data_IF_071231260004
#
_entry.id   IF_071231260004
#
_cell.length_a   1.000
_cell.length_b   1.000
_cell.length_c   1.000
_cell.angle_alpha   90.00
_cell.angle_beta   90.00
_cell.angle_gamma   90.00
#
_symmetry.space_group_name_H-M   'P 1'
#
loop_
_entity.id
_entity.type
_entity.pdbx_description
1 polymer ?
#
# COMPACT_ATOMS: atom_id res chain seq x y z
N UNK A 1 -13.38 5.15 -0.40
CA UNK A 1 -13.63 6.71 -0.94
C UNK A 1 -13.04 7.74 -0.88
N UNK A 2 -13.00 9.21 -1.91
CA UNK A 2 -12.00 10.08 -1.61
C UNK A 2 -12.84 11.26 -1.57
N UNK A 3 -12.23 12.32 -0.66
CA UNK A 3 -12.63 13.27 -0.33
C UNK A 3 -12.44 14.28 -1.68
N UNK A 4 -11.87 14.09 -2.90
CA UNK A 4 -11.78 14.65 -3.89
C UNK A 4 -12.75 15.71 -4.18
N UNK A 5 -14.16 15.45 -4.58
CA UNK A 5 -15.07 16.13 -4.49
C UNK A 5 -15.48 16.79 -3.56
N UNK A 6 -15.05 17.14 -1.96
CA UNK A 6 -15.49 17.73 -1.47
C UNK A 6 -14.68 18.84 -0.96
N UNK A 7 -13.39 19.38 -1.64
CA UNK A 7 -12.34 20.35 -1.59
C UNK A 7 -12.86 21.73 -0.90
N UNK A 8 -14.33 22.08 -1.97
CA UNK A 8 -14.49 23.24 -1.78
C UNK A 8 -15.68 23.38 -0.34
N UNK A 9 -15.80 22.22 0.24
CA UNK A 9 -16.50 22.27 1.39
C UNK A 9 -15.73 22.83 2.63
N UNK A 10 -14.37 22.23 2.16
CA UNK A 10 -13.26 22.53 3.53
C UNK A 10 -12.55 23.25 3.25
N UNK A 11 -12.22 24.43 3.92
CA UNK A 11 -11.64 25.45 3.45
C UNK A 11 -10.08 25.30 3.37
N UNK A 12 -9.77 24.02 4.99
CA UNK A 12 -8.05 23.34 5.12
C UNK A 12 -8.17 21.89 5.00
N UNK A 13 -8.80 21.44 3.98
CA UNK A 13 -8.98 19.96 3.18
C UNK A 13 -7.57 19.68 2.34
N UNK A 14 -6.80 19.21 2.37
CA UNK A 14 -6.15 18.62 1.77
C UNK A 14 -6.11 17.05 1.23
N UNK A 15 -5.66 16.93 -0.06
CA UNK A 15 -5.97 15.19 -0.44
C UNK A 15 -4.50 15.28 -1.28
N UNK A 16 -3.74 14.16 -0.93
CA UNK A 16 -2.70 13.46 -1.45
C UNK A 16 -3.71 12.38 -2.02
N UNK A 17 -2.57 12.20 -3.35
CA UNK A 17 -2.40 10.78 -4.28
C UNK A 17 -0.99 10.37 -4.53
N UNK A 18 -0.90 9.14 -4.41
CA UNK A 18 0.58 8.68 -5.06
C UNK A 18 0.44 7.92 -6.35
N UNK A 19 1.50 7.44 -6.89
CA UNK A 19 1.61 6.85 -8.03
C UNK A 19 2.67 5.98 -7.66
N UNK A 20 3.16 5.66 -6.56
CA UNK A 20 4.07 5.05 -5.94
C UNK A 20 3.68 3.49 -6.09
N UNK A 21 2.06 3.33 -5.52
CA UNK A 21 1.49 1.75 -5.49
C UNK A 21 0.73 1.17 -5.98
N UNK A 22 -0.21 1.50 -6.51
CA UNK A 22 -1.44 0.84 -7.29
C UNK A 22 -0.33 1.13 -9.12
N UNK A 23 -0.18 2.32 -9.22
CA UNK A 23 0.82 2.50 -10.64
C UNK A 23 2.37 1.23 -10.75
N UNK A 24 2.64 1.36 -9.50
CA UNK A 24 4.10 0.39 -9.81
C UNK A 24 5.10 1.49 -9.66
N UNK A 25 4.97 3.02 -9.57
CA UNK A 25 5.79 3.85 -9.44
C UNK A 25 6.67 4.97 -8.46
N UNK A 26 6.85 3.91 -7.50
CA UNK A 26 7.45 4.11 -6.61
C UNK A 26 9.17 4.80 -6.57
N UNK A 27 10.00 4.15 -7.26
CA UNK A 27 11.03 4.55 -7.69
C UNK A 27 11.24 6.02 -8.51
N UNK A 28 9.80 6.55 -8.88
CA UNK A 28 10.06 7.84 -10.11
C UNK A 28 9.30 9.42 -8.97
N UNK A 29 9.22 9.19 -7.68
CA UNK A 29 9.14 9.76 -6.45
C UNK A 29 7.85 10.68 -6.86
N UNK A 30 6.68 10.53 -7.44
CA UNK A 30 5.58 11.24 -7.58
C UNK A 30 4.17 10.83 -7.28
N UNK A 31 3.93 12.12 -6.87
CA UNK A 31 2.24 12.20 -6.43
C UNK A 31 1.59 13.53 -6.44
N UNK A 32 0.21 13.81 -6.06
CA UNK A 32 -0.55 14.79 -6.31
C UNK A 32 -0.69 15.41 -4.98
N UNK A 33 -1.03 16.64 -5.06
CA UNK A 33 -1.49 17.23 -3.79
C UNK A 33 -2.76 18.13 -4.63
N UNK A 34 -4.00 17.93 -3.94
CA UNK A 34 -5.16 18.76 -4.16
C UNK A 34 -5.48 19.58 -2.71
N UNK A 35 -6.21 20.74 -3.05
CA UNK A 35 -6.83 21.49 -1.96
C UNK A 35 -7.60 22.98 -3.06
N UNK A 36 -7.71 23.70 -1.74
CA UNK A 36 -8.37 24.91 -2.45
C UNK A 36 -7.19 25.75 -3.24
N UNK A 37 -7.83 26.66 -4.53
CA UNK A 37 -6.95 27.72 -5.11
C UNK A 37 -5.92 28.64 -4.44
N UNK A 38 -6.74 28.80 -3.07
CA UNK A 38 -6.26 29.47 -1.88
C UNK A 38 -5.32 29.03 -1.70
N UNK A 39 -4.75 27.61 -1.17
CA UNK A 39 -4.26 26.92 -0.39
C UNK A 39 -3.26 26.37 -1.46
N UNK A 40 -3.33 25.76 -2.02
CA UNK A 40 -2.51 25.71 -3.34
C UNK A 40 -1.41 26.98 -3.98
N UNK A 41 -2.04 28.06 -4.08
CA UNK A 41 -1.34 29.35 -4.20
C UNK A 41 0.15 29.50 -3.16
N UNK A 42 -0.58 29.08 -2.03
CA UNK A 42 0.84 29.02 -0.61
C UNK A 42 1.62 27.86 -1.08
N UNK A 43 1.35 26.71 -1.60
CA UNK A 43 2.12 25.44 -1.56
C UNK A 43 2.75 25.61 -2.80
N UNK A 44 2.51 26.41 -3.74
CA UNK A 44 3.43 26.29 -5.20
C UNK A 44 4.31 27.66 -4.23
N UNK A 45 4.10 28.38 -3.71
CA UNK A 45 5.41 29.33 -3.41
C UNK A 45 6.45 28.46 -2.85
N UNK A 46 5.90 27.54 -2.08
CA UNK A 46 6.88 26.82 -1.10
C UNK A 46 7.48 25.33 -1.97
N UNK A 47 7.21 25.76 -2.89
CA UNK A 47 7.58 23.97 -3.82
C UNK A 47 8.52 24.42 -4.71
N UNK A 48 9.81 23.60 -4.16
CA UNK A 48 10.52 23.89 -5.47
C UNK A 48 10.37 23.41 -7.64
N UNK A 49 11.38 24.52 -7.56
CA UNK A 49 10.59 24.66 -9.36
C UNK A 49 11.49 23.33 -10.08
N UNK A 50 11.55 22.35 -9.55
CA UNK A 50 12.63 21.01 -10.32
C UNK A 50 12.13 19.79 -9.46
N UNK A 51 10.66 20.01 -8.78
CA UNK A 51 10.27 18.61 -7.70
C UNK A 51 10.28 17.67 -8.51
N UNK A 52 9.50 17.36 -9.72
CA UNK A 52 8.88 16.24 -10.49
C UNK A 52 10.12 16.05 -11.79
N UNK A 53 10.85 15.04 -11.64
CA UNK A 53 11.66 14.58 -13.02
C UNK A 53 10.73 14.43 -14.37
N UNK A 54 11.37 14.68 -15.49
CA UNK A 54 10.28 14.83 -16.83
C UNK A 54 9.73 13.13 -16.88
N UNK A 55 10.76 12.17 -16.76
CA UNK A 55 10.60 10.80 -17.12
C UNK A 55 9.24 10.29 -16.05
N UNK A 56 9.35 11.03 -14.67
CA UNK A 56 8.19 10.75 -14.12
C UNK A 56 6.50 10.97 -14.03
N UNK A 57 6.93 12.51 -14.71
CA UNK A 57 5.86 13.41 -15.08
C UNK A 57 4.94 12.69 -16.73
N UNK A 58 5.99 12.27 -17.54
CA UNK A 58 5.42 11.43 -18.54
C UNK A 58 5.28 10.17 -18.15
N UNK A 59 5.72 9.80 -17.74
CA UNK A 59 4.67 7.97 -17.24
C UNK A 59 3.25 8.42 -16.60
N UNK A 60 3.35 9.14 -15.56
CA UNK A 60 2.52 9.84 -14.79
C UNK A 60 1.35 9.58 -15.71
N UNK A 61 1.59 10.83 -16.71
CA UNK A 61 0.59 10.57 -17.76
C UNK A 61 -0.29 9.65 -18.69
N UNK A 62 0.80 9.00 -19.05
CA UNK A 62 0.39 7.62 -19.81
C UNK A 62 -0.28 6.65 -19.10
N UNK A 63 -0.11 6.49 -17.65
CA UNK A 63 -0.42 5.16 -16.65
C UNK A 63 -2.04 6.05 -16.29
N UNK A 64 -2.53 7.48 -16.01
CA UNK A 64 -3.54 7.55 -15.27
C UNK A 64 -4.49 7.26 -16.55
N UNK A 65 -4.46 7.09 -17.75
CA UNK A 65 -4.92 6.95 -19.05
C UNK A 65 -5.67 5.37 -19.14
N UNK A 66 -4.54 4.14 -18.20
CA UNK A 66 -4.84 3.16 -18.37
C UNK A 66 -5.80 2.79 -17.20
N UNK A 67 -7.21 3.54 -17.00
CA UNK A 67 -8.13 2.95 -16.33
C UNK A 67 -8.17 1.58 -16.16
N UNK A 68 -8.53 0.85 -16.99
CA UNK A 68 -8.63 -0.67 -17.17
C UNK A 68 -7.58 -1.45 -15.99
N UNK A 69 -6.22 -1.38 -16.13
CA UNK A 69 -5.10 -1.67 -15.31
C UNK A 69 -5.46 -1.63 -13.92
N UNK A 70 -5.58 -0.56 -13.89
CA UNK A 70 -5.57 0.47 -12.59
C UNK A 70 -7.05 -0.64 -12.11
N UNK A 71 -7.93 -0.91 -12.75
CA UNK A 71 -9.56 -1.26 -12.18
C UNK A 71 -9.05 -3.16 -11.74
N UNK A 72 -8.52 -3.67 -12.88
CA UNK A 72 -8.14 -5.12 -12.75
C UNK A 72 -7.08 -5.42 -11.43
N UNK A 73 -6.12 -4.49 -11.72
CA UNK A 73 -5.05 -4.38 -10.19
C UNK A 73 -5.55 -4.66 -9.29
N UNK A 74 -6.97 -3.47 -9.00
CA UNK A 74 -7.71 -3.36 -7.68
C UNK A 74 -8.16 -4.54 -7.36
N UNK A 75 -8.99 -5.05 -8.49
CA UNK A 75 -9.85 -6.14 -8.25
C UNK A 75 -9.01 -7.41 -7.73
N UNK A 76 -7.99 -7.46 -8.23
CA UNK A 76 -6.86 -8.84 -8.25
C UNK A 76 -6.64 -8.59 -6.49
N UNK A 77 -5.81 -7.25 -6.06
CA UNK A 77 -5.44 -7.34 -4.67
C UNK A 77 -6.49 -7.28 -3.59
N UNK A 78 -7.82 -6.99 -3.93
CA UNK A 78 -9.14 -7.16 -2.81
C UNK A 78 -9.27 -8.50 -2.85
N UNK A 79 -9.17 -9.83 -4.00
CA UNK A 79 -9.35 -11.02 -4.18
C UNK A 79 -8.31 -11.65 -3.34
N UNK A 80 -6.87 -11.18 -3.63
CA UNK A 80 -6.15 -11.75 -2.83
C UNK A 80 -6.22 -11.81 -1.05
N UNK A 81 -6.46 -10.26 -0.76
CA UNK A 81 -6.56 -10.10 0.62
C UNK A 81 -7.75 -10.85 1.33
N UNK A 82 -8.77 -11.13 0.86
CA UNK A 82 -10.22 -12.28 1.37
C UNK A 82 -9.33 -13.32 1.43
N UNK A 83 -8.43 -13.83 0.26
CA UNK A 83 -7.74 -15.22 -0.10
C UNK A 83 -6.69 -15.51 1.96
N UNK A 84 -6.00 -14.33 1.77
CA UNK A 84 -5.17 -14.18 2.94
C UNK A 84 -6.21 -14.32 4.51
N UNK A 85 -7.25 -13.47 4.54
CA UNK A 85 -8.14 -13.60 5.86
C UNK A 85 -8.60 -14.92 5.99
N UNK A 86 -9.31 -15.66 4.93
CA UNK A 86 -9.69 -16.62 5.18
C UNK A 86 -9.06 -17.73 5.24
N UNK A 87 -7.21 -17.58 4.94
CA UNK A 87 -6.73 -18.29 5.57
C UNK A 87 -5.62 -18.23 6.89
N UNK A 88 -6.03 -16.96 7.41
CA UNK A 88 -5.48 -16.41 8.37
C UNK A 88 -6.69 -17.03 9.73
N UNK A 89 -7.70 -16.91 9.36
CA UNK A 89 -8.88 -17.20 10.38
C UNK A 89 -8.37 -19.62 10.17
N UNK A 90 -8.11 -20.02 9.34
CA UNK A 90 -8.13 -21.50 9.94
C UNK A 90 -6.67 -21.53 10.61
N UNK A 91 -5.75 -20.66 10.06
CA UNK A 91 -4.63 -20.73 10.93
C UNK A 91 -4.96 -20.66 12.83
N UNK A 92 -5.89 -19.98 12.62
CA UNK A 92 -6.38 -19.32 14.12
C UNK A 92 -5.08 -18.20 14.37
N UNK A 93 -4.93 -16.76 13.34
CA UNK A 93 -3.79 -16.14 13.10
C UNK A 93 -4.51 -14.78 13.15
N UNK A 94 -4.21 -14.31 14.40
CA UNK A 94 -5.18 -12.40 14.41
C UNK A 94 -4.48 -11.97 13.66
N UNK A 95 -5.20 -10.93 12.97
CA UNK A 95 -5.05 -10.10 12.24
C UNK A 95 -5.94 -8.59 12.45
N UNK A 96 -5.52 -7.84 11.41
CA UNK A 96 -6.18 -6.42 11.49
C UNK A 96 -6.93 -6.84 10.48
N UNK A 97 -8.55 -6.19 10.10
CA UNK A 97 -8.74 -5.85 8.80
C UNK A 97 -8.00 -4.41 7.87
N UNK A 98 -8.05 -4.24 6.87
CA UNK A 98 -7.20 -3.63 6.27
C UNK A 98 -8.13 -2.94 4.91
N UNK A 99 -7.89 -1.53 4.90
CA UNK A 99 -8.19 -0.54 3.56
C UNK A 99 -6.92 -0.73 2.76
N UNK A 100 -5.71 -1.02 3.02
CA UNK A 100 -5.00 -0.53 2.52
C UNK A 100 -4.28 -1.86 1.71
N UNK A 101 -2.78 -1.84 0.79
CA UNK A 101 -2.83 -2.77 0.17
C UNK A 101 -1.36 -3.61 0.96
N UNK A 102 -1.85 -3.69 2.47
CA UNK A 102 -0.62 -4.47 3.16
C UNK A 102 -1.66 -4.91 4.55
N UNK A 103 -1.99 -5.89 5.12
CA UNK A 103 -2.43 -6.56 6.27
C UNK A 103 -1.19 -6.85 6.97
N UNK A 104 -1.83 -6.33 8.93
CA UNK A 104 -1.07 -6.56 9.85
C UNK A 104 -1.49 -7.66 10.48
N UNK A 105 -0.63 -8.53 11.00
CA UNK A 105 -1.10 -10.12 11.69
C UNK A 105 -0.28 -10.41 12.93
N UNK A 106 -0.83 -10.92 14.07
CA UNK A 106 -0.01 -10.89 15.39
C UNK A 106 0.42 -12.69 15.49
N UNK A 107 1.90 -12.14 15.30
CA UNK A 107 3.05 -13.25 15.64
C UNK A 107 3.25 -13.22 17.13
N UNK A 108 2.83 -12.50 17.82
CA UNK A 108 3.50 -12.32 19.03
C UNK A 108 5.15 -12.42 19.69
N UNK A 109 5.55 -13.08 20.48
CA UNK A 109 6.92 -12.56 21.04
C UNK A 109 8.11 -13.60 19.38
N UNK A 110 7.02 -14.18 18.30
CA UNK A 110 7.90 -14.63 17.39
C UNK A 110 7.91 -14.04 16.21
N UNK A 111 7.18 -12.82 16.53
CA UNK A 111 7.53 -11.93 15.05
C UNK A 111 8.69 -11.60 14.28
N UNK A 112 9.89 -11.74 15.02
CA UNK A 112 11.26 -11.70 14.26
C UNK A 112 11.68 -12.95 13.96
N UNK A 113 11.24 -14.10 14.45
CA UNK A 113 11.59 -14.99 14.07
C UNK A 113 10.54 -15.43 12.68
N UNK A 114 9.75 -15.49 12.54
CA UNK A 114 8.90 -15.64 11.68
C UNK A 114 9.06 -14.52 10.40
N UNK A 115 9.36 -13.44 10.69
CA UNK A 115 10.26 -12.88 9.38
C UNK A 115 11.42 -13.22 8.74
N UNK A 116 12.75 -13.68 9.88
CA UNK A 116 13.64 -14.32 9.10
C UNK A 116 13.29 -15.43 8.66
N UNK A 117 12.72 -16.29 9.17
CA UNK A 117 12.25 -17.61 8.51
C UNK A 117 11.76 -17.39 7.05
N UNK A 118 10.77 -16.29 7.22
CA UNK A 118 9.36 -16.19 5.64
C UNK A 118 11.22 -15.40 4.34
N UNK A 119 11.77 -14.88 4.94
CA UNK A 119 13.18 -14.18 4.51
C UNK A 119 14.05 -15.21 3.92
N UNK A 120 14.72 -16.31 4.49
CA UNK A 120 15.40 -17.62 4.45
C UNK A 120 14.76 -18.52 3.25
N UNK A 121 13.25 -18.09 3.11
CA UNK A 121 12.37 -18.49 1.91
C UNK A 121 12.27 -17.44 0.89
N UNK A 122 12.97 -16.53 0.97
CA UNK A 122 12.35 -15.49 0.12
C UNK A 122 11.30 -14.99 -0.27
N UNK A 123 10.67 -14.87 1.18
CA UNK A 123 9.49 -14.07 1.23
C UNK A 123 9.63 -12.77 2.19
N UNK A 124 9.19 -11.59 1.68
CA UNK A 124 10.12 -10.63 2.16
C UNK A 124 8.37 -9.78 2.86
N UNK A 125 8.33 -10.05 4.02
CA UNK A 125 7.56 -9.07 5.29
C UNK A 125 8.42 -8.27 5.78
N UNK A 126 7.73 -7.36 6.60
CA UNK A 126 8.27 -6.26 7.59
C UNK A 126 7.89 -6.47 9.07
N UNK A 127 8.46 -6.84 9.93
CA UNK A 127 8.53 -6.61 11.50
C UNK A 127 7.98 -5.41 11.86
N UNK A 128 7.02 -4.94 12.93
CA UNK A 128 6.17 -3.47 12.86
C UNK A 128 6.40 -3.84 14.50
N UNK A 129 6.91 -5.08 15.27
CA UNK A 129 7.08 -5.06 16.99
C UNK A 129 7.86 -3.45 18.09
N UNK A 130 8.12 -2.93 16.86
CA UNK A 130 8.71 -1.48 17.12
C UNK A 130 7.57 -0.47 17.71
N UNK A 131 6.90 -0.44 16.07
CA UNK A 131 5.80 0.40 17.00
C UNK A 131 3.96 -0.71 17.30
N UNK A 132 4.10 -1.52 17.03
CA UNK A 132 2.84 -2.86 17.08
C UNK A 132 3.35 -3.53 17.83
N UNK A 133 3.56 -4.01 19.10
CA UNK A 133 3.88 -5.51 19.67
C UNK A 133 3.72 -6.23 18.92
N UNK A 134 4.26 -7.50 18.66
CA UNK A 134 4.60 -8.70 18.39
C UNK A 134 3.42 -8.97 16.79
N UNK A 135 3.64 -7.32 15.81
CA UNK A 135 2.63 -7.59 14.38
C UNK A 135 3.90 -7.55 13.52
N UNK A 136 3.74 -8.22 12.53
CA UNK A 136 3.95 -8.63 10.94
C UNK A 136 3.10 -7.87 10.06
N UNK A 137 3.90 -7.30 9.15
CA UNK A 137 3.43 -6.11 8.03
C UNK A 137 3.43 -7.07 6.38
N UNK A 138 2.47 -8.26 5.99
CA UNK A 138 2.53 -8.40 4.85
C UNK A 138 1.77 -7.76 3.79
N UNK A 139 2.48 -7.44 2.74
CA UNK A 139 2.21 -6.47 1.63
C UNK A 139 0.95 -7.95 0.64
N UNK A 140 0.17 -7.18 -0.03
CA UNK A 140 -0.92 -7.61 -0.56
C UNK A 140 -0.84 -7.45 -1.76
N UNK A 141 -0.37 -8.29 -2.79
CA UNK A 141 -0.21 -7.98 -4.12
C UNK A 141 -0.79 -8.84 -4.92
N UNK A 142 -0.65 -10.01 -6.25
CA UNK A 142 -1.59 -10.95 -6.65
C UNK A 142 -1.62 -11.97 -5.93
N UNK A 143 -3.01 -12.80 -6.04
CA UNK A 143 -3.42 -13.90 -5.43
C UNK A 143 -2.11 -15.51 -5.44
N UNK A 144 -1.58 -15.17 -6.87
CA UNK A 144 0.09 -16.11 -6.69
C UNK A 144 0.93 -15.89 -5.55
N UNK A 145 1.37 -14.29 -5.18
CA UNK A 145 1.88 -14.39 -4.07
C UNK A 145 1.57 -14.19 -3.32
N UNK A 146 0.48 -14.06 -2.39
CA UNK A 146 -0.43 -14.14 -1.34
C UNK A 146 -0.06 -15.70 -1.25
N UNK A 147 -0.80 -16.59 -1.86
CA UNK A 147 -0.72 -18.31 -2.03
C UNK A 147 0.98 -18.79 -1.86
N UNK A 148 1.64 -17.83 -2.20
CA UNK A 148 3.44 -17.89 -2.10
C UNK A 148 3.84 -17.70 -0.65
N UNK A 149 2.81 -16.75 -0.01
CA UNK A 149 3.23 -16.27 1.35
C UNK A 149 2.48 -17.38 2.08
N UNK A 150 1.47 -17.40 2.31
CA UNK A 150 0.57 -18.43 2.99
C UNK A 150 1.16 -20.11 3.12
N UNK A 151 1.88 -20.36 1.85
CA UNK A 151 2.51 -21.29 1.82
C UNK A 151 3.28 -21.50 2.78
N UNK A 152 4.61 -21.14 2.88
CA UNK A 152 5.48 -20.34 3.25
C UNK A 152 5.42 -20.23 4.72
N UNK A 153 4.45 -19.60 4.78
CA UNK A 153 4.11 -19.22 6.66
C UNK A 153 3.49 -20.74 7.17
N UNK A 154 2.43 -21.36 6.64
CA UNK A 154 1.99 -22.64 6.94
C UNK A 154 3.14 -23.45 7.48
N UNK A 155 4.18 -23.67 6.86
CA UNK A 155 5.59 -24.50 7.23
C UNK A 155 6.28 -23.99 8.92
N UNK A 156 5.82 -22.81 9.26
CA UNK A 156 6.78 -22.16 9.97
C UNK A 156 5.77 -21.60 11.21
N UNK A 157 4.37 -21.53 11.04
CA UNK A 157 3.91 -21.02 11.90
C UNK A 157 3.06 -22.29 12.80
#
# INVERSE_FOLDING_TARGET
VTLLPRIDRWPNLFVSRTFSKVYGMAALRCGCLFSSERHMSFVRKAQSPYSVNMLAAMAARIAIKDEKFIQDYVLEVLAAREVLYVEFEKLGIPYYESQANFVLFQAGERAIEIRDKLRDRGVLVRDRSYEIPGCVRVTIGTRDQVERFLKELKEIW
#
